data_IF_129588330261
#
_entry.id   IF_129588330261
#
_cell.length_a   1.000
_cell.length_b   1.000
_cell.length_c   1.000
_cell.angle_alpha   90.00
_cell.angle_beta   90.00
_cell.angle_gamma   90.00
#
_symmetry.space_group_name_H-M   'P 1'
#
loop_
_entity.id
_entity.type
_entity.pdbx_description
1 polymer ?
#
# COMPACT_ATOMS: atom_id res chain seq x y z
N UNK A 1 -70.92 -39.13 189.66
CA UNK A 1 -72.01 -38.67 188.76
C UNK A 1 -72.69 -38.16 190.02
N UNK A 2 -72.80 -36.54 190.33
CA UNK A 2 -73.63 -36.13 191.51
C UNK A 2 -74.66 -34.99 190.83
N UNK A 3 -75.55 -35.11 190.98
CA UNK A 3 -76.79 -34.58 191.10
C UNK A 3 -77.16 -33.72 192.49
N UNK A 4 -77.21 -32.34 192.25
CA UNK A 4 -77.27 -32.41 193.99
C UNK A 4 -78.39 -31.14 192.99
N UNK A 5 -79.68 -31.17 193.82
CA UNK A 5 -80.75 -30.31 193.92
C UNK A 5 -80.52 -29.04 194.65
N UNK A 6 -81.06 -27.81 194.10
CA UNK A 6 -81.07 -26.76 195.25
C UNK A 6 -82.19 -25.96 194.96
N UNK A 7 -82.94 -25.22 196.14
CA UNK A 7 -84.22 -24.58 195.78
C UNK A 7 -84.62 -23.72 194.94
N UNK A 8 -85.85 -22.98 194.60
CA UNK A 8 -85.93 -22.37 193.28
C UNK A 8 -86.06 -20.26 193.88
N UNK A 9 -86.01 -19.39 192.82
CA UNK A 9 -85.55 -18.09 193.02
C UNK A 9 -87.02 -17.16 192.83
N UNK A 10 -87.13 -15.98 193.81
CA UNK A 10 -88.17 -15.08 193.49
C UNK A 10 -88.59 -14.03 192.44
N UNK A 11 -87.49 -14.29 191.42
CA UNK A 11 -87.32 -13.95 189.44
C UNK A 11 -88.60 -14.46 189.14
N UNK A 12 -88.76 -16.20 189.30
CA UNK A 12 -89.38 -16.79 188.52
C UNK A 12 -90.93 -16.48 188.74
N UNK A 13 -91.04 -16.22 189.74
CA UNK A 13 -92.88 -15.97 190.49
C UNK A 13 -93.47 -14.59 189.97
N UNK A 14 -92.30 -13.53 190.27
CA UNK A 14 -92.91 -12.60 189.42
C UNK A 14 -92.93 -12.23 187.61
N UNK A 15 -92.08 -13.37 187.08
CA UNK A 15 -92.83 -13.69 185.28
C UNK A 15 -94.05 -14.37 185.52
N UNK A 16 -94.39 -15.80 186.51
CA UNK A 16 -95.42 -16.13 186.53
C UNK A 16 -96.75 -15.66 186.81
N UNK A 17 -96.67 -14.46 187.67
CA UNK A 17 -97.86 -13.73 187.49
C UNK A 17 -98.18 -12.85 186.63
N UNK A 18 -97.04 -12.01 186.14
CA UNK A 18 -96.93 -11.16 184.60
C UNK A 18 -97.24 -12.07 183.92
N UNK A 19 -97.18 -13.39 183.69
CA UNK A 19 -97.41 -14.13 182.49
C UNK A 19 -99.29 -14.45 182.97
N UNK A 20 -99.45 -14.76 183.95
CA UNK A 20 -101.05 -14.57 184.55
C UNK A 20 -101.90 -13.72 184.53
N UNK A 21 -100.98 -12.60 184.48
CA UNK A 21 -101.54 -11.41 184.14
C UNK A 21 -102.46 -11.08 182.43
N UNK A 22 -100.70 -11.76 181.79
CA UNK A 22 -101.20 -10.91 180.17
C UNK A 22 -101.72 -12.21 180.09
N UNK A 23 -102.16 -12.84 180.44
CA UNK A 23 -103.21 -14.55 180.46
C UNK A 23 -104.67 -13.64 180.88
N UNK A 24 -104.43 -13.22 181.90
CA UNK A 24 -106.04 -12.72 182.02
C UNK A 24 -106.49 -11.51 181.23
N UNK A 25 -105.76 -10.23 180.63
CA UNK A 25 -105.74 -9.45 179.64
C UNK A 25 -105.92 -10.03 178.49
N UNK A 26 -105.27 -11.65 177.96
CA UNK A 26 -105.57 -11.96 176.53
C UNK A 26 -107.11 -12.67 176.58
N UNK A 27 -107.25 -13.53 177.59
CA UNK A 27 -108.64 -14.03 178.14
C UNK A 27 -109.83 -12.82 177.48
N UNK A 28 -109.80 -12.00 178.60
CA UNK A 28 -110.57 -10.44 178.22
C UNK A 28 -110.58 -10.20 177.00
N UNK A 29 -109.78 -10.06 176.35
CA UNK A 29 -109.52 -9.84 174.45
C UNK A 29 -109.95 -11.25 173.74
N UNK A 30 -109.85 -12.25 174.25
CA UNK A 30 -110.07 -13.71 173.28
C UNK A 30 -112.12 -14.30 173.72
N UNK A 31 -112.00 -13.86 174.98
CA UNK A 31 -113.73 -14.52 175.77
C UNK A 31 -114.30 -13.70 175.00
N UNK A 32 -114.39 -12.07 174.48
CA UNK A 32 -115.08 -11.34 174.29
C UNK A 32 -114.84 -10.84 172.71
N UNK A 33 -115.97 -11.40 171.99
CA UNK A 33 -116.04 -11.66 170.76
C UNK A 33 -115.98 -10.62 169.64
N UNK A 34 -116.70 -9.52 170.69
CA UNK A 34 -117.05 -8.03 169.97
C UNK A 34 -115.21 -7.44 169.59
N UNK A 35 -114.90 -7.27 170.80
CA UNK A 35 -113.47 -7.00 170.19
C UNK A 35 -112.30 -7.99 170.13
N UNK A 36 -112.59 -9.14 169.65
CA UNK A 36 -112.24 -10.11 168.60
C UNK A 36 -112.53 -10.19 167.43
N UNK A 37 -113.70 -10.01 167.06
CA UNK A 37 -113.68 -9.67 165.68
C UNK A 37 -113.79 -8.14 164.94
N UNK A 38 -114.28 -7.09 165.98
CA UNK A 38 -114.41 -5.90 165.37
C UNK A 38 -113.53 -4.47 166.56
N UNK A 39 -112.60 -4.90 167.30
CA UNK A 39 -111.66 -3.77 167.87
C UNK A 39 -110.75 -3.38 167.50
N UNK A 40 -111.06 -1.99 167.46
CA UNK A 40 -110.24 -1.20 166.68
C UNK A 40 -110.15 0.16 167.17
N UNK A 41 -109.02 0.77 167.94
CA UNK A 41 -108.17 1.84 168.37
C UNK A 41 -109.05 3.31 167.28
N UNK A 42 -110.03 4.27 167.00
CA UNK A 42 -109.71 4.97 166.56
C UNK A 42 -109.41 6.38 166.78
N UNK A 43 -108.77 6.72 168.16
CA UNK A 43 -108.15 7.93 168.20
C UNK A 43 -106.58 7.95 168.08
N UNK A 44 -105.92 7.00 167.71
CA UNK A 44 -104.82 6.54 166.98
C UNK A 44 -104.75 6.48 166.00
N UNK A 45 -106.05 6.27 164.90
CA UNK A 45 -105.83 6.53 163.75
C UNK A 45 -105.60 7.90 163.68
N UNK A 46 -106.79 8.41 163.87
CA UNK A 46 -106.91 9.99 163.99
C UNK A 46 -105.67 10.94 164.31
N UNK A 47 -105.32 10.46 165.21
CA UNK A 47 -103.71 10.77 165.32
C UNK A 47 -102.65 10.50 164.12
N UNK A 48 -102.45 9.41 163.71
CA UNK A 48 -102.03 9.09 162.76
C UNK A 48 -102.23 9.49 161.41
N UNK A 49 -102.81 9.94 161.33
CA UNK A 49 -103.19 10.74 160.17
C UNK A 49 -102.92 12.33 159.98
N UNK A 50 -103.05 12.81 161.20
CA UNK A 50 -102.73 14.68 161.29
C UNK A 50 -101.18 14.23 161.11
N UNK A 51 -100.38 13.19 161.57
CA UNK A 51 -98.85 12.99 161.67
C UNK A 51 -98.91 13.00 160.00
N UNK A 52 -99.59 12.42 159.41
CA UNK A 52 -99.17 11.87 157.65
C UNK A 52 -99.33 13.16 157.25
N UNK A 53 -100.38 14.07 157.29
CA UNK A 53 -100.14 15.61 156.88
C UNK A 53 -99.31 16.26 157.10
N UNK A 54 -99.23 16.42 158.31
CA UNK A 54 -97.85 17.37 158.31
C UNK A 54 -96.46 16.67 158.05
N UNK A 55 -96.43 15.32 158.17
CA UNK A 55 -95.19 14.58 157.19
C UNK A 55 -95.09 15.46 155.74
N UNK A 56 -96.21 14.94 155.01
CA UNK A 56 -96.76 15.38 153.45
C UNK A 56 -96.40 16.83 152.96
N UNK A 57 -96.86 17.54 154.12
CA UNK A 57 -96.58 19.29 153.62
C UNK A 57 -94.81 19.41 154.17
N UNK A 58 -93.98 19.00 154.97
CA UNK A 58 -92.81 19.32 155.21
C UNK A 58 -91.79 18.52 154.08
N UNK A 59 -92.24 17.56 153.46
CA UNK A 59 -91.27 16.39 152.26
C UNK A 59 -91.91 17.59 151.09
N UNK A 60 -93.20 18.35 150.60
CA UNK A 60 -93.53 19.34 149.81
C UNK A 60 -92.51 20.24 149.35
N UNK A 61 -92.08 20.78 150.54
CA UNK A 61 -91.67 21.62 150.72
C UNK A 61 -90.33 21.68 150.97
N UNK A 62 -89.19 20.46 151.17
CA UNK A 62 -88.03 20.05 150.88
C UNK A 62 -87.53 19.45 149.13
N UNK A 63 -88.73 18.83 148.92
CA UNK A 63 -88.50 18.84 147.57
C UNK A 63 -88.60 20.03 146.41
N UNK A 64 -89.54 21.04 146.88
CA UNK A 64 -89.38 22.52 146.16
C UNK A 64 -88.06 23.15 146.62
N UNK A 65 -87.36 22.91 147.74
CA UNK A 65 -86.04 24.03 147.96
C UNK A 65 -85.09 23.30 146.76
N UNK A 66 -85.25 21.77 146.60
CA UNK A 66 -84.61 21.13 145.87
C UNK A 66 -84.62 21.44 144.69
N UNK A 67 -85.78 21.19 143.97
CA UNK A 67 -85.76 21.75 142.76
C UNK A 67 -85.29 22.75 142.18
N UNK A 68 -85.45 24.08 143.25
CA UNK A 68 -84.72 25.38 142.88
C UNK A 68 -82.99 24.94 142.62
N UNK A 69 -82.64 23.98 143.47
CA UNK A 69 -81.53 24.13 143.76
C UNK A 69 -80.55 23.49 142.79
N UNK A 70 -81.51 22.31 141.85
CA UNK A 70 -81.00 21.70 141.04
C UNK A 70 -81.09 22.87 139.41
N UNK A 71 -82.23 23.29 139.20
CA UNK A 71 -82.26 24.78 138.38
C UNK A 71 -80.92 25.29 138.28
N UNK A 72 -80.45 25.71 139.78
CA UNK A 72 -79.31 26.31 139.77
C UNK A 72 -78.30 25.70 139.20
N UNK A 73 -77.99 24.38 139.43
CA UNK A 73 -77.11 23.42 139.26
C UNK A 73 -76.69 23.04 137.64
N UNK A 74 -77.87 23.06 136.71
CA UNK A 74 -78.43 22.89 135.59
C UNK A 74 -77.99 24.02 134.51
N UNK A 75 -77.60 25.30 135.48
CA UNK A 75 -77.60 26.35 134.39
C UNK A 75 -75.88 26.24 134.81
N UNK A 76 -75.46 26.09 135.67
CA UNK A 76 -73.98 25.86 135.83
C UNK A 76 -73.64 25.19 134.89
N UNK A 77 -73.94 23.53 134.55
CA UNK A 77 -73.52 22.72 133.95
C UNK A 77 -73.23 23.06 132.67
N UNK A 78 -74.89 23.76 131.86
CA UNK A 78 -74.82 24.68 130.61
C UNK A 78 -73.82 25.12 130.57
N UNK A 79 -73.06 26.25 131.40
CA UNK A 79 -72.19 27.12 131.42
C UNK A 79 -70.97 26.30 130.90
N UNK A 80 -70.42 25.38 131.75
CA UNK A 80 -69.08 24.70 131.59
C UNK A 80 -69.22 23.89 130.48
N UNK A 81 -70.39 23.12 129.59
CA UNK A 81 -70.54 22.47 128.85
C UNK A 81 -70.38 23.98 127.31
N UNK A 82 -70.72 24.77 127.58
CA UNK A 82 -70.08 26.01 125.98
C UNK A 82 -68.85 26.00 126.25
N UNK A 83 -68.00 26.28 127.63
CA UNK A 83 -66.42 26.78 127.77
C UNK A 83 -65.56 25.34 127.26
N UNK A 84 -66.81 24.04 127.60
CA UNK A 84 -65.37 22.99 127.11
C UNK A 84 -65.41 23.01 125.75
N UNK A 85 -66.74 23.00 124.96
CA UNK A 85 -67.26 23.01 123.62
C UNK A 85 -66.16 23.94 122.96
N UNK A 86 -65.85 25.61 122.86
CA UNK A 86 -65.17 26.84 122.77
C UNK A 86 -63.56 26.26 122.47
N UNK A 87 -63.35 25.78 123.94
CA UNK A 87 -61.57 24.72 124.18
C UNK A 87 -61.52 23.87 123.33
N UNK A 88 -62.33 23.01 122.82
CA UNK A 88 -61.91 21.71 121.80
C UNK A 88 -62.23 22.52 120.41
N UNK A 89 -62.92 23.36 119.91
CA UNK A 89 -62.84 24.48 118.94
C UNK A 89 -61.40 24.77 118.26
N UNK A 90 -61.00 25.53 119.60
CA UNK A 90 -59.93 26.00 119.13
C UNK A 90 -58.63 25.17 119.25
N UNK A 91 -58.73 24.35 120.14
CA UNK A 91 -57.87 23.03 120.06
C UNK A 91 -57.58 22.54 118.44
N UNK A 92 -59.06 21.98 117.95
CA UNK A 92 -59.28 21.34 116.88
C UNK A 92 -58.51 22.53 116.02
N UNK A 93 -59.01 23.60 115.55
CA UNK A 93 -58.59 24.60 114.53
C UNK A 93 -56.62 24.78 114.55
N UNK A 94 -56.45 25.11 115.71
CA UNK A 94 -54.59 24.73 116.35
C UNK A 94 -54.21 23.12 115.66
N UNK A 95 -54.84 22.25 115.04
CA UNK A 95 -54.43 20.99 115.21
C UNK A 95 -54.53 20.90 113.51
N UNK A 96 -55.46 21.77 113.18
CA UNK A 96 -55.80 21.52 111.72
C UNK A 96 -54.74 22.43 110.81
N UNK A 97 -54.21 23.58 111.37
CA UNK A 97 -53.77 24.76 110.91
C UNK A 97 -51.97 24.32 110.90
N UNK A 98 -52.22 23.09 112.21
CA UNK A 98 -50.30 22.54 112.33
C UNK A 98 -50.28 21.49 111.10
N UNK A 99 -51.25 20.47 110.89
CA UNK A 99 -51.49 19.40 109.55
C UNK A 99 -51.06 20.39 108.73
N UNK A 100 -51.89 21.37 107.93
CA UNK A 100 -51.48 22.24 106.79
C UNK A 100 -50.24 23.06 106.98
N UNK A 101 -49.55 23.19 108.01
CA UNK A 101 -48.08 23.94 107.99
C UNK A 101 -47.04 22.81 107.41
N UNK A 102 -47.14 21.73 108.46
CA UNK A 102 -45.87 21.15 108.61
C UNK A 102 -46.10 20.03 108.54
N UNK A 103 -47.21 19.49 107.90
CA UNK A 103 -47.58 17.65 107.54
C UNK A 103 -47.90 17.43 106.16
N UNK A 104 -47.79 18.75 105.31
CA UNK A 104 -47.82 18.95 103.80
C UNK A 104 -47.32 17.25 103.25
N UNK A 105 -47.97 16.44 102.04
CA UNK A 105 -46.80 15.46 101.47
C UNK A 105 -45.80 15.95 101.09
N UNK A 106 -45.66 17.35 100.38
CA UNK A 106 -44.26 18.09 99.29
C UNK A 106 -43.64 18.09 100.59
N UNK A 107 -43.54 18.33 101.84
CA UNK A 107 -42.38 18.53 102.74
C UNK A 107 -42.07 17.29 102.98
N UNK A 108 -42.18 15.71 102.69
CA UNK A 108 -41.54 14.73 103.12
C UNK A 108 -40.17 14.29 102.04
N UNK A 109 -38.79 14.08 102.97
CA UNK A 109 -37.65 13.73 102.25
C UNK A 109 -38.23 12.55 101.20
N UNK A 110 -39.12 11.96 101.52
CA UNK A 110 -39.49 10.92 100.15
C UNK A 110 -40.37 11.02 99.54
N UNK A 111 -40.88 12.55 99.22
CA UNK A 111 -41.50 12.65 98.39
C UNK A 111 -41.10 12.47 96.64
N UNK A 112 -39.89 12.78 96.46
CA UNK A 112 -39.45 12.76 94.95
C UNK A 112 -39.37 11.50 94.68
N UNK A 113 -39.27 10.16 94.93
CA UNK A 113 -39.65 9.26 94.80
C UNK A 113 -41.10 8.79 94.48
N UNK A 114 -41.91 9.06 95.10
CA UNK A 114 -43.42 9.14 95.12
C UNK A 114 -44.14 10.35 94.49
N UNK A 115 -43.63 11.16 93.89
CA UNK A 115 -43.59 12.18 92.72
C UNK A 115 -44.30 11.47 91.24
N UNK A 116 -45.85 11.49 91.45
CA UNK A 116 -46.47 11.26 89.64
C UNK A 116 -45.79 11.93 88.79
N UNK A 117 -45.50 13.18 88.86
CA UNK A 117 -44.93 14.33 87.91
C UNK A 117 -43.34 13.86 87.92
N UNK A 118 -42.66 12.80 88.42
CA UNK A 118 -41.52 12.08 88.08
C UNK A 118 -40.70 11.72 87.24
N UNK A 119 -41.82 11.33 86.52
CA UNK A 119 -41.62 10.87 85.12
C UNK A 119 -41.68 11.35 84.13
N UNK A 120 -42.19 13.07 84.11
CA UNK A 120 -42.65 13.98 83.47
C UNK A 120 -41.20 14.98 83.69
N UNK A 121 -40.72 15.04 84.77
CA UNK A 121 -39.88 16.14 85.46
C UNK A 121 -38.01 15.37 85.16
N UNK A 122 -38.33 13.96 85.07
CA UNK A 122 -37.17 13.39 84.15
C UNK A 122 -36.71 13.48 83.17
N UNK A 123 -35.63 14.71 82.49
CA UNK A 123 -35.36 14.60 81.50
C UNK A 123 -34.69 13.59 80.70
N UNK A 124 -35.29 12.76 79.39
CA UNK A 124 -34.96 11.90 78.50
C UNK A 124 -33.70 11.74 78.36
N UNK A 125 -33.38 10.48 78.78
CA UNK A 125 -31.83 10.41 78.68
C UNK A 125 -31.35 10.88 76.98
N UNK A 126 -30.39 11.83 77.05
CA UNK A 126 -29.79 12.58 75.65
C UNK A 126 -30.15 12.18 74.70
N UNK A 127 -30.65 12.24 74.08
CA UNK A 127 -31.27 12.06 72.64
C UNK A 127 -30.41 12.28 71.42
N UNK A 128 -29.47 13.04 72.00
CA UNK A 128 -28.14 13.74 70.85
C UNK A 128 -27.16 13.66 71.48
N UNK A 129 -26.46 13.51 69.91
CA UNK A 129 -25.02 12.49 69.71
C UNK A 129 -23.96 13.39 70.61
N UNK A 130 -23.74 14.33 71.08
CA UNK A 130 -22.75 15.24 71.48
C UNK A 130 -23.19 15.95 72.70
N UNK A 131 -23.70 15.39 74.16
CA UNK A 131 -23.72 16.05 75.07
C UNK A 131 -22.38 15.64 76.30
N UNK A 132 -22.03 16.87 76.21
CA UNK A 132 -20.55 16.44 77.07
C UNK A 132 -20.31 15.92 78.35
N UNK A 133 -21.84 15.44 78.96
CA UNK A 133 -21.85 14.47 80.14
C UNK A 133 -21.55 13.57 80.14
N UNK A 134 -21.53 12.81 78.76
CA UNK A 134 -21.53 11.45 78.45
C UNK A 134 -20.32 10.83 78.13
N UNK A 135 -19.32 10.48 79.35
CA UNK A 135 -18.00 9.69 79.02
C UNK A 135 -18.41 8.48 78.66
N UNK A 136 -16.97 7.83 78.05
CA UNK A 136 -16.71 6.03 77.99
C UNK A 136 -17.35 5.40 79.10
N UNK A 137 -17.09 6.04 80.00
CA UNK A 137 -18.00 5.03 81.31
C UNK A 137 -19.45 4.67 81.34
N UNK A 138 -20.08 5.97 80.76
CA UNK A 138 -21.43 5.90 80.82
C UNK A 138 -22.27 5.03 80.21
N UNK A 139 -21.64 4.25 79.19
CA UNK A 139 -22.37 3.12 78.36
C UNK A 139 -23.55 3.67 77.06
N UNK A 140 -23.41 4.92 77.25
CA UNK A 140 -24.60 5.34 76.65
C UNK A 140 -24.12 6.07 75.20
N UNK A 141 -23.04 6.10 75.01
CA UNK A 141 -22.76 6.29 73.41
C UNK A 141 -21.44 5.42 73.20
N UNK A 142 -21.48 5.03 71.71
CA UNK A 142 -20.28 3.52 71.17
C UNK A 142 -19.90 4.66 69.87
N UNK A 143 -18.30 4.61 69.92
CA UNK A 143 -17.78 4.93 68.71
C UNK A 143 -18.05 4.12 67.80
N UNK A 144 -18.26 3.19 67.89
CA UNK A 144 -18.61 1.91 66.37
C UNK A 144 -20.11 2.19 66.11
N UNK A 145 -20.85 3.11 66.75
CA UNK A 145 -22.30 3.21 66.32
C UNK A 145 -21.73 4.04 65.32
N UNK A 146 -22.26 4.01 64.03
CA UNK A 146 -21.87 5.32 62.83
C UNK A 146 -23.45 5.79 62.61
N UNK A 147 -23.75 6.35 63.08
CA UNK A 147 -25.02 7.33 62.10
C UNK A 147 -25.02 7.65 61.02
N UNK A 148 -23.46 8.20 60.28
CA UNK A 148 -23.45 8.58 58.93
C UNK A 148 -23.15 6.91 57.73
N UNK A 149 -23.58 5.93 58.41
CA UNK A 149 -23.42 4.18 57.74
C UNK A 149 -24.59 4.47 56.85
N UNK A 150 -25.59 5.16 56.32
CA UNK A 150 -25.98 5.58 55.33
C UNK A 150 -25.80 6.61 54.39
N UNK A 151 -24.89 6.89 54.37
CA UNK A 151 -24.45 8.78 53.90
C UNK A 151 -23.25 7.96 53.22
N UNK A 152 -22.03 7.48 53.97
CA UNK A 152 -21.04 7.15 53.63
C UNK A 152 -21.26 5.77 52.51
N UNK A 153 -21.90 4.95 51.97
CA UNK A 153 -22.05 4.23 50.80
C UNK A 153 -22.70 4.70 49.45
N UNK A 154 -23.36 5.64 49.80
CA UNK A 154 -23.85 6.78 49.20
C UNK A 154 -23.16 7.79 48.20
N UNK A 155 -21.95 8.32 48.90
CA UNK A 155 -21.14 9.10 48.81
C UNK A 155 -19.84 8.51 48.15
N UNK A 156 -19.32 6.98 48.28
CA UNK A 156 -18.78 6.10 47.74
C UNK A 156 -19.62 5.32 46.47
N UNK A 157 -20.52 5.35 46.19
CA UNK A 157 -21.47 5.07 45.04
C UNK A 157 -21.11 6.14 43.86
N UNK A 158 -21.03 7.63 44.26
CA UNK A 158 -21.35 8.52 43.57
C UNK A 158 -19.94 9.02 43.14
N UNK A 159 -18.94 8.48 43.83
CA UNK A 159 -17.31 8.59 43.41
C UNK A 159 -17.36 7.28 42.50
N UNK A 160 -17.96 6.00 42.51
CA UNK A 160 -17.39 5.17 41.97
C UNK A 160 -18.15 5.35 40.07
N UNK A 161 -19.25 6.04 40.53
CA UNK A 161 -20.43 6.74 39.21
C UNK A 161 -19.92 7.47 38.51
N UNK A 162 -18.67 8.41 39.23
CA UNK A 162 -18.34 9.44 38.64
C UNK A 162 -16.69 9.16 38.40
N UNK A 163 -15.80 8.37 38.52
CA UNK A 163 -14.91 7.25 37.91
C UNK A 163 -15.02 6.78 36.78
N UNK A 164 -16.14 5.86 37.04
CA UNK A 164 -16.84 5.02 35.80
C UNK A 164 -16.75 5.60 34.20
N UNK A 165 -17.80 6.85 34.68
CA UNK A 165 -18.14 7.90 33.77
C UNK A 165 -16.94 8.29 32.95
N UNK A 166 -15.97 8.96 33.59
CA UNK A 166 -14.85 9.32 33.29
C UNK A 166 -14.06 8.23 32.55
N UNK A 167 -13.99 6.91 33.20
CA UNK A 167 -13.42 6.10 32.42
C UNK A 167 -13.74 5.83 31.13
N UNK A 168 -15.19 5.96 31.26
CA UNK A 168 -15.88 5.59 29.83
C UNK A 168 -15.75 6.68 28.35
N UNK A 169 -15.30 8.01 29.14
CA UNK A 169 -15.50 8.86 28.27
C UNK A 169 -14.00 9.30 27.76
N UNK A 170 -12.47 8.89 28.42
CA UNK A 170 -11.74 8.78 28.34
C UNK A 170 -11.32 7.29 27.22
N UNK A 171 -12.07 6.22 27.33
CA UNK A 171 -12.02 5.02 26.21
C UNK A 171 -13.00 5.95 25.34
N UNK A 172 -13.51 6.10 25.07
CA UNK A 172 -14.83 6.95 23.67
C UNK A 172 -13.52 7.89 23.18
N UNK A 173 -12.61 8.75 23.80
CA UNK A 173 -11.84 9.55 23.63
C UNK A 173 -10.54 8.94 22.87
N UNK A 174 -9.85 8.08 23.35
CA UNK A 174 -9.25 7.23 22.77
C UNK A 174 -9.36 6.31 21.58
N UNK A 175 -10.78 5.84 21.23
CA UNK A 175 -11.06 5.13 20.64
C UNK A 175 -11.58 6.24 19.16
N UNK A 176 -11.84 7.16 19.46
CA UNK A 176 -11.96 8.05 18.70
C UNK A 176 -10.44 8.97 17.59
N UNK A 177 -9.70 9.06 18.77
CA UNK A 177 -8.26 8.78 18.16
C UNK A 177 -7.75 8.14 17.55
N UNK A 178 -7.83 6.77 17.78
CA UNK A 178 -7.56 5.86 17.45
C UNK A 178 -7.76 5.40 16.13
N UNK A 179 -9.64 5.77 15.72
CA UNK A 179 -10.07 5.90 14.62
C UNK A 179 -10.07 6.67 13.16
N UNK A 180 -9.33 7.87 14.37
CA UNK A 180 -9.21 9.04 13.50
C UNK A 180 -7.87 9.17 12.77
N UNK A 181 -6.63 8.71 13.63
CA UNK A 181 -5.16 8.35 13.12
C UNK A 181 -5.53 7.53 12.01
N UNK A 182 -6.38 6.24 12.23
CA UNK A 182 -6.22 5.19 11.32
C UNK A 182 -6.80 5.75 10.08
N UNK A 183 -7.64 6.11 9.73
CA UNK A 183 -8.40 7.55 8.96
C UNK A 183 -7.48 8.26 8.25
N UNK A 184 -6.56 8.81 8.86
CA UNK A 184 -5.46 9.45 8.26
C UNK A 184 -4.07 8.66 7.33
N UNK A 185 -4.08 7.65 8.11
CA UNK A 185 -2.92 6.71 7.69
C UNK A 185 -3.72 5.66 6.67
N UNK A 186 -4.31 5.59 6.84
CA UNK A 186 -5.03 4.83 5.56
C UNK A 186 -5.13 6.05 4.19
N UNK A 187 -5.63 7.31 4.52
CA UNK A 187 -5.42 8.65 3.61
C UNK A 187 -4.44 8.50 3.04
N UNK A 188 -3.22 8.73 4.03
CA UNK A 188 -1.31 8.53 3.33
C UNK A 188 -1.10 7.81 2.55
N UNK A 189 -1.43 6.26 2.76
CA UNK A 189 -0.96 5.21 2.12
C UNK A 189 -1.86 5.38 0.60
N UNK A 190 -3.20 5.59 0.41
CA UNK A 190 -3.89 5.90 -0.83
C UNK A 190 -2.83 6.92 -1.47
N UNK A 191 -2.69 7.95 -0.94
CA UNK A 191 -1.80 9.08 -1.53
C UNK A 191 -0.30 8.69 -1.94
N UNK A 192 -0.03 7.31 -1.00
CA UNK A 192 1.19 6.91 -1.74
C UNK A 192 1.31 6.31 -2.42
N UNK A 193 0.38 5.32 -2.42
CA UNK A 193 0.05 4.41 -3.72
C UNK A 193 -0.50 5.26 -5.25
N UNK A 194 -1.20 6.41 -5.07
CA UNK A 194 -1.12 6.93 -6.49
C UNK A 194 -0.08 7.72 -6.73
N UNK A 195 0.89 8.21 -5.78
CA UNK A 195 2.35 8.46 -6.08
C UNK A 195 3.01 7.66 -7.02
N UNK A 196 3.01 6.55 -6.05
CA UNK A 196 3.93 5.40 -7.04
C UNK A 196 3.31 4.95 -8.35
N UNK A 197 2.04 4.87 -8.23
CA UNK A 197 1.39 4.51 -9.64
C UNK A 197 1.33 5.64 -11.07
N UNK A 198 1.49 6.96 -10.40
CA UNK A 198 1.96 8.27 -11.27
C UNK A 198 3.38 7.94 -11.77
N UNK A 199 4.29 7.35 -11.20
CA UNK A 199 5.90 7.81 -10.85
C UNK A 199 6.21 6.62 -11.92
N UNK A 200 5.59 5.23 -11.72
CA UNK A 200 5.27 4.17 -12.88
C UNK A 200 4.97 4.45 -14.28
N UNK A 201 3.76 4.99 -14.43
CA UNK A 201 3.49 5.84 -16.02
C UNK A 201 4.35 6.40 -15.99
N UNK A 202 4.72 7.72 -15.57
CA UNK A 202 5.67 8.28 -16.17
C UNK A 202 7.41 7.38 -16.48
N UNK A 203 7.59 6.85 -15.96
CA UNK A 203 8.96 5.84 -15.83
C UNK A 203 8.84 4.90 -17.34
N UNK A 204 7.80 4.07 -17.17
CA UNK A 204 7.08 3.93 -18.46
C UNK A 204 6.90 4.85 -19.97
N UNK A 205 6.64 5.45 -19.74
CA UNK A 205 6.97 6.93 -20.69
C UNK A 205 7.65 7.03 -21.25
N UNK A 206 9.14 7.50 -20.12
CA UNK A 206 10.20 7.80 -20.20
C UNK A 206 10.85 6.87 -21.30
N UNK A 207 11.17 5.52 -21.03
CA UNK A 207 11.49 4.42 -21.45
C UNK A 207 11.05 4.13 -22.78
N UNK A 208 10.06 4.31 -23.08
CA UNK A 208 8.92 4.20 -24.34
C UNK A 208 9.71 5.36 -25.29
N UNK A 209 9.51 6.63 -24.92
CA UNK A 209 10.50 7.70 -25.79
C UNK A 209 12.28 7.67 -25.44
N UNK A 210 12.70 6.83 -25.01
CA UNK A 210 13.68 6.87 -24.75
C UNK A 210 14.14 5.12 -26.15
N UNK A 211 13.02 4.44 -25.80
CA UNK A 211 13.28 3.42 -27.05
C UNK A 211 12.83 3.97 -27.92
N UNK A 212 12.08 4.65 -28.66
CA UNK A 212 11.84 5.46 -29.77
C UNK A 212 12.77 6.28 -30.53
N UNK A 213 13.54 6.73 -29.84
CA UNK A 213 15.08 8.06 -30.05
C UNK A 213 16.21 7.27 -30.20
N UNK A 214 16.24 6.28 -29.66
CA UNK A 214 17.31 5.08 -29.94
C UNK A 214 16.87 4.42 -31.27
N UNK A 215 15.53 4.13 -31.56
CA UNK A 215 15.02 3.52 -32.68
C UNK A 215 15.11 4.25 -34.09
N UNK A 216 15.12 5.45 -33.95
CA UNK A 216 15.27 6.53 -35.04
C UNK A 216 16.87 6.69 -34.95
N UNK A 217 17.76 7.25 -34.01
CA UNK A 217 18.58 7.30 -34.08
C UNK A 217 19.70 6.11 -35.01
N UNK A 218 19.47 4.42 -34.56
CA UNK A 218 19.83 3.58 -35.41
C UNK A 218 19.14 3.87 -36.96
N UNK A 219 18.21 3.92 -37.02
CA UNK A 219 17.02 3.91 -38.14
C UNK A 219 18.03 5.39 -39.12
N UNK A 220 18.37 6.06 -38.44
CA UNK A 220 18.78 7.40 -39.23
C UNK A 220 20.63 6.97 -39.22
N UNK A 221 21.67 5.96 -38.71
CA UNK A 221 22.78 5.45 -38.71
C UNK A 221 22.74 4.29 -39.67
N UNK A 222 21.83 3.66 -39.90
CA UNK A 222 21.39 3.16 -40.92
C UNK A 222 21.37 2.98 -42.47
N UNK A 223 20.65 3.98 -42.89
CA UNK A 223 20.33 5.20 -43.61
C UNK A 223 21.70 5.86 -44.21
N UNK A 224 22.41 6.44 -43.14
CA UNK A 224 23.64 6.78 -43.74
C UNK A 224 24.69 5.81 -43.99
N UNK A 225 25.00 4.94 -43.39
CA UNK A 225 25.73 3.92 -43.89
C UNK A 225 25.68 3.13 -44.65
N UNK A 226 23.71 3.13 -45.79
CA UNK A 226 23.46 3.05 -46.82
C UNK A 226 23.86 3.72 -47.86
N UNK A 227 23.35 4.93 -47.80
CA UNK A 227 24.11 6.13 -48.46
C UNK A 227 25.64 5.80 -48.74
N UNK A 228 26.63 5.81 -47.12
CA UNK A 228 27.55 5.59 -47.78
C UNK A 228 28.64 4.66 -48.56
N UNK A 229 27.88 3.12 -48.34
CA UNK A 229 28.36 2.08 -49.05
C UNK A 229 27.52 2.12 -50.50
N UNK A 230 26.46 2.96 -51.20
CA UNK A 230 26.17 3.50 -51.94
C UNK A 230 27.33 4.04 -52.75
N UNK A 231 27.64 5.40 -52.35
CA UNK A 231 28.39 6.44 -52.76
C UNK A 231 30.29 5.32 -53.25
N UNK A 232 30.60 4.46 -51.88
CA UNK A 232 31.41 3.80 -52.26
C UNK A 232 31.79 2.81 -53.24
N UNK A 233 30.42 2.23 -53.80
CA UNK A 233 30.33 1.66 -54.63
C UNK A 233 30.39 2.12 -56.17
N UNK A 234 29.79 3.67 -56.28
CA UNK A 234 30.00 4.54 -57.08
C UNK A 234 31.36 5.01 -57.94
N UNK A 235 32.25 5.19 -55.94
CA UNK A 235 33.61 5.54 -56.74
C UNK A 235 34.06 4.36 -57.14
N UNK A 236 34.05 3.28 -56.54
CA UNK A 236 34.25 1.84 -57.07
C UNK A 236 34.29 1.67 -58.45
N UNK A 237 32.88 1.67 -58.91
CA UNK A 237 32.52 1.60 -60.87
C UNK A 237 33.35 2.69 -61.62
N UNK A 238 33.59 3.74 -60.64
CA UNK A 238 34.06 4.98 -61.68
C UNK A 238 35.42 4.41 -61.79
N UNK A 239 36.22 4.36 -60.63
CA UNK A 239 37.68 3.71 -60.59
C UNK A 239 37.51 2.54 -61.30
N UNK A 240 37.06 1.66 -61.73
CA UNK A 240 37.17 0.73 -62.56
C UNK A 240 36.94 1.11 -64.32
N UNK A 241 35.93 1.79 -64.51
CA UNK A 241 35.90 2.29 -65.63
C UNK A 241 37.02 3.13 -66.04
N UNK A 242 37.41 3.76 -64.97
CA UNK A 242 38.97 4.85 -65.66
C UNK A 242 40.21 4.29 -66.06
N UNK A 243 39.93 2.65 -65.10
CA UNK A 243 41.19 1.79 -64.99
C UNK A 243 41.10 1.04 -66.59
N UNK A 244 39.79 0.72 -67.28
CA UNK A 244 39.37 0.32 -68.43
C UNK A 244 39.98 0.91 -69.18
N UNK A 245 39.14 2.50 -68.83
CA UNK A 245 39.91 3.09 -70.42
C UNK A 245 41.27 3.28 -70.23
N UNK A 246 41.82 3.62 -68.95
CA UNK A 246 43.09 3.77 -69.04
C UNK A 246 43.98 2.45 -69.54
N UNK A 247 43.62 1.81 -69.54
CA UNK A 247 44.09 0.15 -69.93
C UNK A 247 43.83 0.28 -71.44
N UNK A 248 42.48 0.23 -72.14
CA UNK A 248 42.29 0.13 -73.53
C UNK A 248 42.91 1.42 -74.00
N UNK A 249 43.20 2.58 -74.13
CA UNK A 249 44.10 3.22 -74.06
C UNK A 249 45.27 3.37 -73.87
N UNK A 250 45.74 2.81 -73.58
CA UNK A 250 47.06 2.17 -73.35
C UNK A 250 48.00 1.58 -74.24
N UNK A 251 48.97 1.79 -74.52
CA UNK A 251 49.88 1.93 -75.77
C UNK A 251 50.41 0.32 -76.19
N UNK A 252 49.96 -0.56 -74.93
CA UNK A 252 50.36 -2.03 -75.49
C UNK A 252 49.35 -2.51 -75.64
N UNK A 253 47.67 -2.30 -75.37
CA UNK A 253 46.35 -3.01 -75.95
C UNK A 253 45.87 -2.13 -77.35
N UNK A 254 46.31 -0.58 -77.58
CA UNK A 254 46.22 0.04 -78.74
C UNK A 254 46.97 -0.37 -80.01
N UNK A 255 48.39 -1.04 -79.60
CA UNK A 255 49.41 -1.38 -80.66
C UNK A 255 49.93 -0.42 -80.89
N UNK A 256 50.02 0.94 -80.59
CA UNK A 256 50.72 2.04 -81.01
C UNK A 256 51.71 2.11 -81.80
N UNK A 257 51.75 2.24 -82.74
CA UNK A 257 52.93 1.87 -83.89
C UNK A 257 54.02 3.60 -83.51
N UNK A 258 53.38 4.95 -82.98
CA UNK A 258 54.55 5.84 -82.63
C UNK A 258 54.85 5.31 -81.13
N UNK A 259 55.15 4.27 -80.90
CA UNK A 259 56.17 3.99 -79.34
C UNK A 259 57.35 3.06 -80.04
N UNK A 260 57.36 2.61 -81.33
CA UNK A 260 58.42 1.89 -81.68
C UNK A 260 59.53 3.46 -82.43
N UNK A 261 59.26 4.48 -82.15
CA UNK A 261 60.08 5.65 -82.76
C UNK A 261 60.96 6.39 -81.38
N UNK A 262 61.81 6.09 -81.92
CA UNK A 262 63.28 6.50 -81.10
C UNK A 262 63.17 8.39 -80.36
N UNK A 263 63.01 8.56 -78.97
CA UNK A 263 62.73 10.01 -78.52
C UNK A 263 63.77 10.73 -79.03
N UNK A 264 65.24 10.23 -79.39
CA UNK A 264 65.97 11.24 -79.87
C UNK A 264 66.49 11.00 -81.52
N UNK A 265 65.99 10.04 -81.87
CA UNK A 265 66.40 9.68 -83.66
C UNK A 265 65.03 9.51 -84.05
N UNK A 266 64.25 10.14 -84.50
CA UNK A 266 63.26 9.87 -85.27
C UNK A 266 63.88 8.84 -86.69
N UNK A 267 64.53 9.04 -86.69
CA UNK A 267 64.31 8.05 -87.94
C UNK A 267 65.32 6.32 -87.78
N UNK A 268 65.36 5.85 -86.28
CA UNK A 268 65.49 4.94 -85.50
C UNK A 268 64.29 4.91 -84.97
N UNK A 269 64.39 3.27 -85.21
CA UNK A 269 63.27 2.58 -84.40
C UNK A 269 63.65 1.62 -83.12
N UNK A 270 63.08 2.20 -82.10
CA UNK A 270 63.50 0.96 -81.10
C UNK A 270 63.47 -0.12 -81.27
N UNK A 271 64.04 -1.20 -81.29
CA UNK A 271 64.01 -2.44 -81.60
C UNK A 271 63.28 -3.34 -81.00
N UNK A 272 62.89 -3.11 -79.84
CA UNK A 272 62.05 -4.51 -78.89
C UNK A 272 60.58 -3.76 -78.96
N UNK A 273 60.11 -2.84 -79.72
CA UNK A 273 59.33 -2.54 -79.61
C UNK A 273 58.13 -2.23 -81.84
N UNK A 274 59.50 -3.01 -82.20
CA UNK A 274 58.83 -3.08 -83.48
C UNK A 274 57.71 -3.85 -83.92
N UNK A 275 57.00 -3.49 -84.45
CA UNK A 275 55.58 -4.26 -84.95
C UNK A 275 55.56 -4.22 -87.08
N UNK A 276 56.50 -4.05 -87.39
CA UNK A 276 56.46 -4.15 -88.74
C UNK A 276 56.57 -3.05 -89.48
N UNK A 277 56.69 -2.88 -91.09
CA UNK A 277 56.42 -1.34 -91.83
C UNK A 277 55.22 -1.09 -91.51
N UNK A 278 55.11 0.46 -91.83
CA UNK A 278 53.82 1.28 -91.70
C UNK A 278 53.34 1.07 -93.09
N UNK A 279 51.72 0.97 -93.07
CA UNK A 279 51.26 1.00 -94.40
C UNK A 279 51.70 2.38 -95.11
N UNK A 280 52.16 3.27 -95.18
CA UNK A 280 53.00 4.34 -95.85
C UNK A 280 53.94 3.74 -96.67
N UNK A 281 55.08 2.74 -95.37
CA UNK A 281 56.20 2.58 -95.96
C UNK A 281 55.96 1.18 -96.87
N UNK A 282 54.99 0.15 -96.93
CA UNK A 282 54.30 -0.88 -97.82
C UNK A 282 54.01 -0.22 -98.92
N UNK A 283 53.24 1.12 -98.75
CA UNK A 283 52.59 1.51 -100.29
C UNK A 283 53.83 2.27 -101.28
N UNK A 284 54.64 2.85 -100.37
CA UNK A 284 56.18 3.40 -101.10
C UNK A 284 56.28 2.30 -101.58
N UNK A 285 56.89 1.34 -101.01
CA UNK A 285 57.43 0.27 -101.80
C UNK A 285 57.02 -0.48 -102.75
N UNK A 286 55.37 -0.69 -102.70
CA UNK A 286 54.81 -1.21 -104.01
C UNK A 286 54.95 -0.18 -105.09
N UNK A 287 54.90 1.36 -104.91
CA UNK A 287 54.98 2.11 -105.86
C UNK A 287 56.49 2.42 -106.71
N UNK A 288 57.45 1.75 -105.84
CA UNK A 288 58.54 1.46 -106.38
C UNK A 288 58.71 -0.18 -107.07
N UNK A 289 58.42 -0.98 -107.14
CA UNK A 289 58.26 -2.00 -107.66
C UNK A 289 57.16 -1.84 -108.87
N UNK A 290 56.03 -1.13 -108.61
CA UNK A 290 55.49 -1.21 -110.01
C UNK A 290 56.28 0.38 -111.29
N UNK A 291 56.88 0.86 -110.43
CA UNK A 291 57.93 1.75 -111.26
C UNK A 291 59.21 0.56 -112.07
N UNK A 292 59.64 -0.33 -111.06
CA UNK A 292 60.39 -1.17 -111.70
C UNK A 292 60.12 -2.36 -112.66
N UNK A 293 59.05 -2.47 -112.65
CA UNK A 293 58.32 -3.51 -113.38
C UNK A 293 58.13 -2.48 -115.08
N UNK A 294 57.78 -1.67 -114.76
CA UNK A 294 57.26 -0.61 -116.27
C UNK A 294 58.96 -0.04 -116.42
N UNK A 295 59.71 -0.20 -116.09
CA UNK A 295 61.09 0.25 -116.40
C UNK A 295 61.79 -0.97 -117.08
N UNK A 296 61.54 -2.53 -116.94
CA UNK A 296 62.48 -3.44 -116.85
C UNK A 296 61.07 -4.19 -118.52
N UNK A 297 59.74 -3.45 -118.68
CA UNK A 297 58.80 -3.81 -119.89
C UNK A 297 59.38 -2.52 -120.59
N UNK A 298 59.88 -2.04 -120.50
CA UNK A 298 60.35 -0.74 -121.10
C UNK A 298 61.73 -1.06 -121.97
N UNK A 299 62.36 -1.78 -121.01
CA UNK A 299 63.98 -2.26 -121.64
C UNK A 299 63.67 -3.49 -122.13
N UNK A 300 62.75 -4.19 -122.19
CA UNK A 300 62.27 -5.34 -122.79
C UNK A 300 61.99 -5.14 -124.36
N UNK A 301 61.16 -4.44 -124.35
CA UNK A 301 60.51 -3.33 -125.62
C UNK A 301 61.54 -3.18 -126.69
N UNK A 302 62.61 -2.13 -125.53
CA UNK A 302 63.30 -1.62 -126.53
C UNK A 302 64.63 -2.50 -126.98
N UNK A 303 65.26 -3.44 -126.19
CA UNK A 303 65.75 -4.50 -126.81
C UNK A 303 64.39 -5.21 -127.73
N UNK A 304 63.68 -5.63 -128.32
CA UNK A 304 63.41 -6.34 -129.08
C UNK A 304 63.04 -5.49 -130.13
N UNK A 305 63.01 -4.09 -129.88
CA UNK A 305 63.14 -3.35 -131.26
C UNK A 305 64.47 -3.31 -131.86
N UNK A 306 65.42 -3.40 -131.05
CA UNK A 306 66.93 -3.52 -131.37
C UNK A 306 67.26 -4.59 -132.42
N UNK A 307 67.02 -5.68 -131.57
CA UNK A 307 66.33 -7.11 -132.35
C UNK A 307 65.95 -7.24 -133.44
N UNK A 308 64.43 -6.43 -134.09
CA UNK A 308 64.27 -6.33 -134.91
C UNK A 308 65.12 -5.45 -136.05
N UNK A 309 65.81 -4.17 -135.35
CA UNK A 309 66.43 -3.23 -136.55
C UNK A 309 68.03 -4.87 -136.69
N UNK A 310 68.23 -5.17 -136.23
CA UNK A 310 69.19 -6.24 -136.42
C UNK A 310 68.76 -7.11 -137.52
N UNK A 311 67.42 -7.84 -137.38
CA UNK A 311 66.94 -8.79 -138.22
C UNK A 311 66.67 -8.23 -139.91
N UNK A 312 66.20 -6.94 -139.23
CA UNK A 312 65.76 -5.76 -140.47
C UNK A 312 67.26 -5.77 -141.59
N UNK A 313 68.28 -5.40 -140.78
CA UNK A 313 69.89 -5.14 -141.66
C UNK A 313 70.19 -6.42 -142.13
N UNK A 314 70.00 -7.58 -141.35
CA UNK A 314 70.78 -8.78 -142.21
C UNK A 314 69.56 -9.10 -143.50
N UNK A 315 68.28 -8.76 -142.95
CA UNK A 315 67.45 -8.97 -144.86
C UNK A 315 67.94 -8.06 -145.70
N UNK A 316 68.41 -6.70 -145.38
CA UNK A 316 68.91 -5.75 -146.33
C UNK A 316 70.31 -6.19 -146.59
N UNK A 317 71.26 -7.16 -146.03
CA UNK A 317 72.69 -7.32 -146.36
C UNK A 317 71.90 -8.63 -147.14
N UNK A 318 71.34 -9.44 -146.97
CA UNK A 318 70.74 -10.84 -147.88
C UNK A 318 70.05 -10.11 -148.99
N UNK A 319 69.49 -9.41 -149.24
CA UNK A 319 69.07 -8.80 -150.20
C UNK A 319 70.47 -7.94 -151.40
N UNK A 320 71.37 -7.70 -150.34
CA UNK A 320 72.57 -6.63 -151.07
C UNK A 320 73.25 -7.66 -152.34
N UNK A 321 73.21 -8.79 -151.24
CA UNK A 321 74.17 -10.20 -151.41
C UNK A 321 73.96 -10.95 -152.45
N UNK A 322 72.68 -11.27 -152.84
CA UNK A 322 71.66 -11.77 -153.97
C UNK A 322 71.89 -10.47 -155.05
N UNK A 323 71.54 -9.61 -154.94
CA UNK A 323 71.52 -8.36 -156.04
C UNK A 323 72.88 -8.64 -156.70
N UNK A 324 74.38 -8.76 -155.89
CA UNK A 324 75.48 -8.65 -156.01
C UNK A 324 75.67 -9.98 -156.98
N UNK A 325 75.20 -11.25 -156.34
CA UNK A 325 75.35 -12.68 -156.96
C UNK A 325 74.92 -12.45 -158.49
N UNK A 326 73.79 -11.91 -158.59
CA UNK A 326 73.38 -11.62 -159.99
C UNK A 326 74.33 -11.19 -160.49
N UNK A 327 74.59 -9.81 -160.13
CA UNK A 327 75.40 -8.88 -161.14
C UNK A 327 76.58 -9.82 -161.46
N UNK A 328 77.24 -10.69 -160.74
CA UNK A 328 78.22 -11.57 -160.73
C UNK A 328 77.81 -12.84 -162.26
N UNK A 329 76.62 -13.54 -161.69
CA UNK A 329 75.95 -14.34 -162.59
C UNK A 329 76.02 -13.57 -164.50
N UNK A 330 75.61 -12.46 -164.37
CA UNK A 330 75.49 -11.46 -165.42
C UNK A 330 77.01 -11.63 -166.36
N UNK A 331 78.01 -10.86 -165.23
CA UNK A 331 79.16 -10.82 -165.82
C UNK A 331 79.77 -12.01 -166.34
N UNK A 332 79.71 -13.05 -165.73
CA UNK A 332 79.86 -13.98 -165.92
C UNK A 332 78.99 -15.10 -167.62
N UNK A 333 78.41 -14.63 -167.50
CA UNK A 333 77.24 -14.99 -169.08
C UNK A 333 77.70 -14.05 -169.95
N UNK A 334 78.28 -12.86 -169.77
CA UNK A 334 79.35 -11.96 -170.77
C UNK A 334 80.77 -12.71 -170.69
N UNK A 335 81.15 -12.87 -169.73
CA UNK A 335 82.80 -13.52 -170.37
C UNK A 335 82.16 -14.94 -171.38
N UNK A 336 81.52 -15.66 -170.75
CA UNK A 336 80.90 -16.84 -171.41
C UNK A 336 80.75 -16.91 -172.86
N UNK A 337 80.03 -15.49 -173.42
CA UNK A 337 79.37 -15.40 -174.36
C UNK A 337 80.82 -14.84 -175.32
N UNK A 338 81.70 -13.99 -174.99
CA UNK A 338 82.81 -13.54 -174.86
C UNK A 338 83.87 -14.71 -175.41
N UNK A 339 83.77 -15.85 -174.67
CA UNK A 339 84.81 -16.69 -174.64
C UNK A 339 84.03 -17.64 -175.54
N UNK A 340 82.81 -17.83 -175.77
CA UNK A 340 82.24 -18.58 -177.13
C UNK A 340 82.31 -18.18 -177.76
N UNK A 341 82.46 -16.81 -178.58
CA UNK A 341 82.75 -16.49 -179.74
C UNK A 341 84.36 -16.34 -180.31
N UNK A 342 85.11 -16.08 -179.16
CA UNK A 342 86.52 -16.41 -179.34
C UNK A 342 87.05 -18.03 -179.97
N UNK A 343 86.26 -19.20 -178.97
CA UNK A 343 86.51 -20.68 -179.26
C UNK A 343 86.25 -20.95 -180.66
N UNK A 344 84.87 -19.86 -181.35
CA UNK A 344 83.99 -20.67 -182.84
C UNK A 344 85.49 -20.24 -183.72
N UNK A 345 85.87 -18.75 -183.37
CA UNK A 345 86.95 -17.97 -184.31
C UNK A 345 88.42 -19.15 -184.50
N UNK A 346 88.96 -19.80 -183.26
CA UNK A 346 90.01 -20.59 -183.27
C UNK A 346 89.76 -21.74 -183.79
N UNK A 347 88.30 -22.58 -183.64
CA UNK A 347 87.71 -23.30 -184.42
C UNK A 347 87.75 -23.41 -186.14
N UNK A 348 87.54 -22.28 -186.27
CA UNK A 348 87.31 -21.57 -188.00
C UNK A 348 88.85 -21.98 -188.49
N UNK A 349 90.07 -21.18 -187.81
CA UNK A 349 91.40 -21.18 -187.83
C UNK A 349 92.14 -22.64 -187.96
N UNK A 350 91.70 -23.62 -187.12
CA UNK A 350 92.13 -24.97 -186.75
C UNK A 350 91.70 -25.66 -188.06
N UNK A 351 90.01 -25.40 -188.27
CA UNK A 351 89.61 -26.08 -189.75
C UNK A 351 90.61 -25.94 -190.71
N UNK A 352 90.63 -24.57 -191.26
CA UNK A 352 91.49 -23.96 -192.03
C UNK A 352 92.88 -24.64 -192.10
N UNK A 353 93.48 -24.68 -191.39
CA UNK A 353 95.01 -25.53 -191.11
C UNK A 353 94.37 -26.76 -191.27
N UNK A 354 93.89 -28.02 -191.18
CA UNK A 354 93.43 -29.05 -191.22
C UNK A 354 93.13 -29.38 -192.62
N UNK A 355 92.53 -28.30 -193.56
CA UNK A 355 92.24 -28.03 -195.12
C UNK A 355 93.20 -28.23 -195.16
N UNK A 356 94.03 -27.17 -195.72
CA UNK A 356 95.59 -26.78 -195.96
C UNK A 356 96.34 -28.17 -195.72
N UNK A 357 96.29 -28.77 -195.04
CA UNK A 357 97.14 -30.02 -194.36
C UNK A 357 97.00 -30.94 -195.44
N UNK A 358 95.62 -31.58 -195.67
CA UNK A 358 95.16 -32.93 -195.95
C UNK A 358 95.69 -32.85 -197.72
N UNK A 359 94.71 -31.53 -198.23
CA UNK A 359 94.69 -31.29 -199.63
C UNK A 359 95.91 -30.79 -200.38
N UNK A 360 97.44 -30.62 -199.41
CA UNK A 360 98.42 -29.82 -200.47
C UNK A 360 100.22 -30.46 -199.74
N UNK A 361 99.78 -31.44 -198.65
CA UNK A 361 100.94 -32.11 -198.22
C UNK A 361 100.85 -33.94 -197.84
N UNK A 362 99.81 -33.94 -198.25
CA UNK A 362 99.36 -35.96 -197.65
C UNK A 362 98.89 -36.04 -198.94
N UNK A 363 99.00 -35.70 -199.91
CA UNK A 363 98.81 -36.54 -201.50
C UNK A 363 100.04 -36.85 -201.96
N UNK A 364 100.68 -38.43 -201.81
CA UNK A 364 101.99 -38.66 -202.70
C UNK A 364 101.53 -38.79 -203.95
N UNK A 365 101.96 -38.75 -204.97
CA UNK A 365 101.97 -39.19 -206.16
C UNK A 365 102.77 -39.47 -206.94
N UNK A 366 102.87 -41.15 -207.01
CA UNK A 366 104.30 -42.07 -207.34
C UNK A 366 105.04 -41.35 -208.52
N UNK A 367 106.40 -41.49 -208.76
CA UNK A 367 107.01 -41.00 -209.72
C UNK A 367 107.48 -41.47 -210.80
N UNK A 368 107.31 -40.83 -212.45
CA UNK A 368 107.52 -41.87 -213.16
C UNK A 368 108.69 -42.89 -213.23
N UNK A 369 109.75 -42.08 -212.61
CA UNK A 369 110.71 -43.65 -212.38
C UNK A 369 110.36 -44.77 -211.66
N UNK A 370 109.09 -45.10 -210.65
CA UNK A 370 109.22 -46.13 -210.04
C UNK A 370 108.68 -47.34 -211.00
N UNK A 371 107.74 -46.80 -212.66
CA UNK A 371 107.24 -47.64 -213.39
C UNK A 371 108.06 -48.38 -214.45
N UNK A 372 108.81 -47.73 -214.61
CA UNK A 372 110.48 -48.28 -215.35
C UNK A 372 111.13 -49.08 -214.81
N UNK A 373 111.22 -50.15 -214.21
CA UNK A 373 112.14 -50.77 -213.15
C UNK A 373 111.39 -52.23 -213.78
N UNK A 374 110.60 -52.56 -214.34
CA UNK A 374 109.81 -53.61 -214.97
C UNK A 374 109.86 -54.33 -216.79
N UNK A 375 110.58 -55.27 -216.49
CA UNK A 375 110.47 -56.21 -217.90
C UNK A 375 111.92 -54.88 -218.45
N UNK A 376 113.17 -55.16 -218.41
CA UNK A 376 114.01 -54.68 -219.14
C UNK A 376 115.06 -55.56 -219.82
N UNK A 377 115.05 -57.08 -219.37
CA UNK A 377 116.33 -58.11 -220.15
C UNK A 377 115.96 -58.74 -220.66
N UNK A 378 116.65 -58.87 -221.93
CA UNK A 378 117.15 -60.22 -222.69
C UNK A 378 115.29 -61.32 -223.31
N UNK A 379 114.32 -60.21 -223.39
CA UNK A 379 114.83 -59.28 -223.92
C UNK A 379 115.07 -57.51 -223.65
#
# INVERSE_FOLDING_TARGET
>A
MFKTNVPPDPKEVAAIEARRNREKERQSRVFNVRTRVMGVDVEALNSQVEERKLRETTERSKEAAYGTTQVQYDVVAQMLEKEEAERNRRLSKKIQEFREQKQQLKKKCEFDPWDPFRLWMKYPAPLRDNDPYCGAASLQYFPGENLDRARCPRMQQEQFRYNLERQLQEQQQARANETCIDMLSDQLRLAMDIRATQMVKLEESCRMAMMSATANANKAQAAEMAEQQRRERQRQQEANLMEIQSLVSSNLLSENPQVAQNPVAPHRVLPYYWTGMTPEQRAAIRRVQEAQRREKEAQRQAEQALDSEWESQAVNLAQAAMELEEQEKELCAEFRRGLGSFNQQLAEEQKAQQNYLNAIIYINKPTAQYYLQYNTSSR
#
